data_IF_916822229938
#
_entry.id   IF_916822229938
#
_cell.length_a   1.000
_cell.length_b   1.000
_cell.length_c   1.000
_cell.angle_alpha   90.00
_cell.angle_beta   90.00
_cell.angle_gamma   90.00
#
_symmetry.space_group_name_H-M   'P 1'
#
loop_
_entity.id
_entity.type
_entity.pdbx_description
1 polymer ?
#
# COMPACT_ATOMS: atom_id res chain seq x y z
N UNK A 1 20.43 -43.36 -50.16
CA UNK A 1 20.39 -43.79 -48.20
C UNK A 1 19.32 -42.69 -48.59
N UNK A 2 18.13 -43.03 -47.90
CA UNK A 2 17.18 -42.16 -47.75
C UNK A 2 16.43 -42.39 -46.62
N UNK A 3 16.35 -41.04 -45.89
CA UNK A 3 16.28 -41.30 -44.39
C UNK A 3 14.51 -40.35 -44.62
N UNK A 4 14.02 -41.19 -43.55
CA UNK A 4 12.46 -40.58 -43.74
C UNK A 4 11.98 -40.74 -41.83
N UNK A 5 11.73 -39.05 -41.92
CA UNK A 5 11.26 -38.71 -40.23
C UNK A 5 9.82 -39.12 -40.41
N UNK A 6 9.58 -39.56 -39.10
CA UNK A 6 8.23 -39.49 -38.75
C UNK A 6 7.82 -38.60 -37.75
N UNK A 7 7.36 -38.08 -38.35
CA UNK A 7 6.42 -36.64 -36.74
C UNK A 7 5.02 -37.28 -35.99
N UNK A 8 5.63 -37.51 -34.85
CA UNK A 8 4.49 -37.69 -33.97
C UNK A 8 3.79 -36.24 -33.42
N UNK A 9 2.19 -36.08 -33.55
CA UNK A 9 1.88 -34.99 -33.04
C UNK A 9 1.00 -34.85 -31.65
N UNK A 10 1.54 -34.18 -30.93
CA UNK A 10 1.05 -34.18 -29.56
C UNK A 10 -0.52 -33.16 -29.50
N UNK A 11 -1.10 -34.18 -28.73
CA UNK A 11 -2.87 -33.23 -28.78
C UNK A 11 -2.55 -32.88 -27.21
N UNK A 12 -2.93 -31.34 -27.42
CA UNK A 12 -3.22 -30.56 -26.29
C UNK A 12 -4.75 -30.45 -25.96
N UNK A 13 -5.22 -31.11 -24.87
CA UNK A 13 -6.31 -30.76 -24.31
C UNK A 13 -6.41 -30.04 -23.62
N UNK A 14 -6.98 -28.63 -23.97
CA UNK A 14 -7.11 -27.82 -22.70
C UNK A 14 -8.76 -27.26 -21.91
N UNK A 15 -8.99 -28.54 -20.72
CA UNK A 15 -10.02 -27.83 -19.93
C UNK A 15 -10.89 -26.54 -19.70
N UNK A 16 -11.58 -26.18 -20.34
CA UNK A 16 -12.20 -24.50 -19.94
C UNK A 16 -12.93 -24.56 -18.21
N UNK A 17 -12.42 -24.25 -17.87
CA UNK A 17 -12.65 -23.65 -16.17
C UNK A 17 -14.16 -23.32 -16.41
N UNK A 18 -15.45 -23.00 -15.63
CA UNK A 18 -16.31 -22.53 -15.86
C UNK A 18 -15.87 -21.28 -14.80
N UNK A 19 -16.36 -19.99 -14.86
CA UNK A 19 -16.85 -18.87 -13.74
C UNK A 19 -17.68 -19.35 -12.33
N UNK A 20 -16.93 -19.57 -11.53
CA UNK A 20 -17.82 -19.78 -10.26
C UNK A 20 -18.30 -18.61 -9.83
N UNK A 21 -19.37 -18.45 -9.81
CA UNK A 21 -20.25 -16.33 -9.22
C UNK A 21 -20.06 -17.10 -7.69
N UNK A 22 -19.11 -16.46 -6.78
CA UNK A 22 -18.99 -16.47 -5.71
C UNK A 22 -19.67 -15.14 -5.30
N UNK A 23 -21.07 -15.08 -4.75
CA UNK A 23 -21.87 -13.79 -4.04
C UNK A 23 -21.16 -13.57 -2.74
N UNK A 24 -20.48 -12.47 -2.92
CA UNK A 24 -19.97 -12.00 -1.95
C UNK A 24 -20.96 -11.63 -0.54
N UNK A 25 -20.41 -11.33 0.62
CA UNK A 25 -21.56 -10.89 1.88
C UNK A 25 -21.66 -9.55 1.82
N UNK A 26 -22.80 -8.63 1.84
CA UNK A 26 -23.22 -7.25 2.10
C UNK A 26 -22.55 -6.97 3.35
N UNK A 27 -21.37 -6.05 3.24
CA UNK A 27 -21.22 -4.96 4.55
C UNK A 27 -22.28 -4.40 5.18
N UNK A 28 -22.81 -3.90 5.78
CA UNK A 28 -23.26 -2.73 6.63
C UNK A 28 -22.30 -2.00 7.06
N UNK A 29 -22.55 -0.41 5.62
CA UNK A 29 -22.00 0.46 5.71
C UNK A 29 -22.18 1.34 7.27
N UNK A 30 -21.40 1.61 7.79
CA UNK A 30 -21.58 2.53 9.55
C UNK A 30 -21.43 4.35 8.94
N UNK A 31 -22.00 5.03 9.37
CA UNK A 31 -22.44 5.87 9.46
C UNK A 31 -20.77 6.82 9.04
N UNK A 32 -21.03 8.02 8.25
CA UNK A 32 -20.19 8.73 8.48
C UNK A 32 -19.90 9.80 9.48
N UNK A 33 -18.11 10.39 9.41
CA UNK A 33 -17.89 11.31 10.57
C UNK A 33 -18.35 12.63 10.01
N UNK A 34 -19.15 13.28 11.07
CA UNK A 34 -19.26 14.73 10.48
C UNK A 34 -18.28 15.97 10.57
N UNK A 35 -18.38 16.54 9.57
CA UNK A 35 -17.16 17.63 9.04
C UNK A 35 -17.18 18.80 10.13
N UNK A 36 -16.13 18.87 10.40
CA UNK A 36 -16.18 20.03 11.72
C UNK A 36 -15.51 21.53 10.72
N UNK A 37 -16.63 22.59 10.86
CA UNK A 37 -16.25 23.98 10.16
C UNK A 37 -14.48 24.29 10.94
N UNK A 38 -13.58 24.59 9.54
CA UNK A 38 -12.64 25.09 9.72
C UNK A 38 -12.65 26.69 9.94
N UNK A 39 -12.63 27.78 10.39
CA UNK A 39 -11.58 29.17 10.56
C UNK A 39 -12.70 30.15 11.77
N UNK A 40 -12.11 30.66 12.58
CA UNK A 40 -11.40 32.35 13.09
C UNK A 40 -10.72 32.19 14.10
N UNK A 41 -9.11 32.98 13.56
CA UNK A 41 -8.16 33.87 13.74
C UNK A 41 -9.06 34.98 14.13
N UNK A 42 -8.89 35.76 15.40
CA UNK A 42 -8.72 37.31 15.42
C UNK A 42 -8.01 37.67 17.04
N UNK A 43 -6.55 37.83 17.29
CA UNK A 43 -6.44 39.18 18.04
C UNK A 43 -6.75 39.74 19.36
N UNK A 44 -5.68 39.50 20.14
CA UNK A 44 -5.99 40.48 21.56
C UNK A 44 -6.42 40.22 22.65
N UNK A 45 -6.04 40.73 23.49
CA UNK A 45 -5.59 42.12 24.22
C UNK A 45 -4.91 41.06 25.53
N UNK A 46 -4.52 41.86 26.21
CA UNK A 46 -3.53 41.79 27.78
C UNK A 46 -4.34 41.54 28.55
N UNK A 47 -3.15 41.01 29.63
CA UNK A 47 -3.07 41.55 30.62
C UNK A 47 -3.40 41.23 32.22
N UNK A 48 -2.06 40.24 33.37
CA UNK A 48 -2.26 40.81 34.66
C UNK A 48 -1.52 39.37 35.45
N UNK A 49 0.20 39.57 35.85
CA UNK A 49 0.50 38.77 36.02
C UNK A 49 0.20 38.12 37.78
N UNK A 50 1.17 36.70 37.78
CA UNK A 50 1.66 36.63 39.46
C UNK A 50 2.47 35.87 39.59
N UNK A 51 3.40 36.48 40.21
CA UNK A 51 5.07 35.49 40.58
C UNK A 51 4.72 34.56 41.43
N UNK A 52 4.93 33.29 41.99
CA UNK A 52 5.09 31.97 42.39
C UNK A 52 5.29 30.94 42.51
N UNK A 53 6.32 30.71 42.67
CA UNK A 53 6.93 29.29 42.96
C UNK A 53 7.14 27.89 42.17
N UNK A 54 8.20 28.05 42.17
CA UNK A 54 9.19 26.26 42.17
C UNK A 54 8.35 25.00 42.63
N UNK A 55 7.79 24.44 41.79
CA UNK A 55 7.39 23.06 42.39
C UNK A 55 7.60 22.16 41.25
N UNK A 56 8.99 21.20 41.48
CA UNK A 56 8.79 20.11 40.51
C UNK A 56 7.68 19.21 40.29
N UNK A 57 7.02 18.77 39.51
CA UNK A 57 6.17 17.50 39.28
C UNK A 57 5.82 17.36 37.71
N UNK A 58 6.56 15.64 37.77
CA UNK A 58 6.39 15.20 36.50
C UNK A 58 4.93 15.12 36.02
N UNK A 59 4.73 15.51 34.63
CA UNK A 59 3.77 15.19 34.54
C UNK A 59 3.91 14.44 32.70
N UNK A 60 3.86 12.97 32.66
CA UNK A 60 4.49 12.36 31.95
C UNK A 60 3.30 13.20 30.30
N UNK A 61 3.92 13.62 29.60
CA UNK A 61 3.74 13.32 28.31
C UNK A 61 4.17 12.00 27.70
N UNK A 62 2.54 11.50 27.74
CA UNK A 62 1.79 9.81 27.46
C UNK A 62 1.07 10.92 25.68
N UNK A 63 1.45 11.34 24.87
CA UNK A 63 1.29 11.75 23.75
C UNK A 63 1.16 10.22 22.65
N UNK A 64 0.05 9.51 22.93
CA UNK A 64 -0.31 8.15 21.86
C UNK A 64 0.71 8.64 20.76
N UNK A 65 1.37 8.90 20.61
CA UNK A 65 2.23 8.74 19.09
C UNK A 65 1.73 7.71 18.34
N UNK A 66 0.84 7.54 17.56
CA UNK A 66 -0.60 7.04 16.48
C UNK A 66 1.02 6.86 15.56
N UNK A 67 1.11 5.39 15.74
CA UNK A 67 2.67 4.94 14.26
C UNK A 67 1.98 5.80 13.26
N UNK A 68 2.77 6.25 12.40
CA UNK A 68 2.19 7.16 11.16
C UNK A 68 2.68 5.45 10.39
N UNK A 69 1.72 5.14 10.19
CA UNK A 69 1.70 3.87 9.17
C UNK A 69 1.85 4.58 7.98
N UNK A 70 2.50 5.02 7.40
CA UNK A 70 2.60 5.33 6.02
C UNK A 70 2.06 4.06 4.74
N UNK A 71 1.22 4.51 3.59
CA UNK A 71 0.83 3.98 2.81
C UNK A 71 1.67 3.67 1.60
N UNK A 72 1.67 1.92 1.03
CA UNK A 72 2.20 2.40 -0.26
C UNK A 72 1.07 2.17 -1.72
N UNK A 73 1.73 2.73 -2.52
CA UNK A 73 0.95 3.60 -3.31
C UNK A 73 1.22 3.10 -4.83
N UNK A 74 0.39 1.97 -5.62
CA UNK A 74 1.07 1.26 -6.74
C UNK A 74 -0.36 1.63 -8.08
N UNK A 75 -0.09 2.40 -8.61
CA UNK A 75 -0.60 2.99 -9.90
C UNK A 75 -1.89 3.63 -9.16
N UNK A 76 -2.97 3.38 -9.39
CA UNK A 76 -4.31 3.50 -8.56
C UNK A 76 -4.77 3.32 -7.56
N UNK A 77 -3.88 2.07 -6.79
CA UNK A 77 -4.47 1.06 -5.56
C UNK A 77 -3.55 1.62 -4.21
N UNK A 78 -4.34 1.96 -3.08
CA UNK A 78 -3.14 1.84 -1.80
C UNK A 78 -2.84 0.77 -1.28
N UNK A 79 -2.03 0.60 -0.69
CA UNK A 79 -2.12 -1.28 0.64
C UNK A 79 -1.12 -0.32 1.59
N UNK A 80 -1.48 -0.88 2.19
CA UNK A 80 -0.91 -0.67 4.05
C UNK A 80 0.72 -1.20 4.23
N UNK A 81 1.47 0.23 4.52
CA UNK A 81 2.97 -0.61 4.91
C UNK A 81 3.19 -1.36 6.23
N UNK A 82 2.24 -1.81 6.68
CA UNK A 82 2.21 -2.85 7.71
C UNK A 82 3.24 -3.96 7.60
N UNK A 83 4.09 -5.06 7.94
CA UNK A 83 4.47 -5.69 7.62
C UNK A 83 3.32 -6.93 7.27
N UNK A 84 3.38 -7.23 5.89
CA UNK A 84 1.89 -8.33 5.56
C UNK A 84 3.03 -9.29 4.76
N UNK A 85 2.76 -10.86 4.20
CA UNK A 85 3.33 -11.35 3.49
C UNK A 85 2.68 -10.95 2.33
N UNK A 86 4.20 -11.57 1.53
CA UNK A 86 3.92 -11.36 -0.11
C UNK A 86 2.55 -10.97 -0.84
N UNK A 87 2.04 -9.77 -1.49
CA UNK A 87 1.17 -8.92 -1.86
C UNK A 87 1.25 -9.04 -3.58
N UNK A 88 0.57 -9.84 -3.69
CA UNK A 88 -0.53 -9.72 -5.16
C UNK A 88 -0.67 -8.67 -5.96
N UNK A 89 0.19 -7.83 -6.70
CA UNK A 89 -0.90 -6.77 -7.17
C UNK A 89 -0.87 -6.90 -8.85
N UNK A 90 -2.10 -6.83 -9.02
CA UNK A 90 -2.08 -6.77 -10.63
C UNK A 90 -2.31 -5.07 -11.13
N UNK A 91 -1.48 -4.99 -12.04
CA UNK A 91 -1.88 -3.57 -13.04
C UNK A 91 -3.28 -3.81 -13.68
N UNK A 92 -4.09 -2.78 -12.72
CA UNK A 92 -5.27 -2.47 -13.24
C UNK A 92 -5.71 -1.73 -14.66
N UNK A 93 -6.84 -2.27 -14.57
CA UNK A 93 -6.67 -1.45 -16.39
C UNK A 93 -6.32 -1.46 -17.87
N UNK A 94 -5.13 -2.27 -17.79
CA UNK A 94 -4.42 -2.68 -18.63
C UNK A 94 -3.01 -1.56 -18.41
N UNK A 95 -3.14 -0.98 -17.65
CA UNK A 95 -1.38 -0.47 -17.15
C UNK A 95 -0.20 -1.52 -17.59
N UNK A 96 0.76 -1.31 -18.75
CA UNK A 96 2.00 -1.88 -18.64
C UNK A 96 3.09 -2.04 -17.74
N UNK A 97 3.07 -0.92 -16.79
CA UNK A 97 4.37 -0.03 -16.14
C UNK A 97 3.29 -0.12 -14.32
N UNK A 98 4.30 -0.21 -13.15
CA UNK A 98 3.98 0.27 -12.22
C UNK A 98 4.62 1.73 -11.99
N UNK A 99 4.07 2.45 -11.01
CA UNK A 99 4.16 3.11 -10.64
C UNK A 99 3.61 3.58 -9.13
N UNK A 100 5.21 3.37 -8.57
CA UNK A 100 5.01 2.88 -7.07
C UNK A 100 5.89 3.93 -5.93
N UNK A 101 4.41 4.62 -5.14
CA UNK A 101 5.16 5.65 -4.22
C UNK A 101 5.38 5.51 -2.77
N UNK A 102 6.05 5.14 -1.69
CA UNK A 102 5.84 4.59 -0.74
C UNK A 102 6.07 5.72 0.27
N UNK A 103 4.95 6.08 0.88
CA UNK A 103 4.96 6.99 1.95
C UNK A 103 5.25 6.84 3.20
N UNK A 104 5.42 5.17 3.37
CA UNK A 104 6.11 4.84 4.49
C UNK A 104 7.27 4.76 4.88
N UNK A 105 7.97 4.60 6.34
CA UNK A 105 9.02 4.38 6.58
C UNK A 105 10.24 3.07 6.32
N UNK A 106 9.75 1.89 5.74
CA UNK A 106 9.78 1.29 5.05
C UNK A 106 10.65 1.23 4.01
N UNK A 107 10.75 -0.01 3.43
CA UNK A 107 11.55 -0.61 1.99
C UNK A 107 10.45 -1.90 1.61
N UNK A 108 9.86 -1.01 0.73
CA UNK A 108 9.42 -1.54 -0.64
C UNK A 108 10.29 -2.71 -1.35
N UNK A 109 9.74 -3.91 -1.69
CA UNK A 109 10.91 -4.66 -2.54
C UNK A 109 9.45 -5.23 -3.55
N UNK A 110 9.81 -5.33 -4.70
CA UNK A 110 8.50 -5.66 -5.75
C UNK A 110 9.67 -6.72 -6.72
N UNK A 111 8.59 -7.93 -6.90
CA UNK A 111 9.10 -8.91 -7.42
C UNK A 111 8.37 -9.05 -8.39
N UNK A 112 8.74 -9.82 -9.62
CA UNK A 112 8.54 -10.00 -10.66
C UNK A 112 7.06 -11.38 -10.48
N UNK A 113 6.04 -11.71 -11.49
CA UNK A 113 5.08 -13.02 -10.83
C UNK A 113 4.45 -12.22 -10.04
N UNK A 114 4.01 -13.98 -9.20
CA UNK A 114 3.11 -14.30 -8.03
C UNK A 114 3.02 -13.97 -6.62
N UNK A 115 4.81 -13.89 -6.71
CA UNK A 115 5.28 -14.90 -5.33
C UNK A 115 6.49 -13.80 -5.19
N UNK A 116 6.85 -13.53 -4.35
CA UNK A 116 8.01 -12.66 -3.52
C UNK A 116 9.47 -13.44 -3.29
N UNK A 117 9.68 -14.46 -4.33
CA UNK A 117 10.72 -15.48 -3.53
C UNK A 117 11.37 -15.65 -5.41
N UNK A 118 11.03 -15.29 -6.50
CA UNK A 118 11.64 -15.07 -7.76
C UNK A 118 13.15 -14.96 -7.96
N UNK A 119 13.67 -14.71 -7.19
CA UNK A 119 15.01 -13.88 -7.24
C UNK A 119 14.99 -12.92 -6.93
N UNK A 120 16.16 -11.98 -7.16
CA UNK A 120 16.39 -9.84 -6.94
C UNK A 120 14.94 -9.39 -7.57
N UNK A 121 14.40 -8.87 -6.43
CA UNK A 121 13.51 -7.46 -6.91
C UNK A 121 13.74 -6.61 -8.11
N UNK A 122 12.75 -6.82 -9.18
CA UNK A 122 12.95 -5.79 -10.31
C UNK A 122 12.81 -4.21 -9.70
N UNK A 123 12.17 -3.77 -8.68
CA UNK A 123 12.32 -2.70 -8.34
C UNK A 123 12.85 -2.36 -6.68
N UNK A 124 13.74 -1.95 -5.62
CA UNK A 124 13.67 -1.67 -4.51
C UNK A 124 13.36 0.07 -4.15
N UNK A 125 12.35 0.11 -3.71
CA UNK A 125 11.40 1.32 -3.34
C UNK A 125 11.79 2.07 -1.64
N UNK A 126 12.70 2.65 -1.48
CA UNK A 126 13.01 2.95 0.08
C UNK A 126 12.14 4.40 0.53
N UNK A 127 12.68 4.24 1.44
CA UNK A 127 11.13 5.40 2.90
C UNK A 127 11.25 6.35 2.10
N UNK A 128 9.73 6.98 1.81
CA UNK A 128 9.52 7.98 1.56
C UNK A 128 9.80 8.61 0.01
N UNK A 129 9.98 7.69 -0.61
CA UNK A 129 10.42 7.27 -2.27
C UNK A 129 9.64 6.45 -2.94
N UNK A 130 9.77 7.11 -4.67
CA UNK A 130 9.40 6.72 -5.67
C UNK A 130 9.68 6.48 -6.96
N UNK A 131 9.07 4.94 -7.05
CA UNK A 131 9.61 4.56 -8.42
C UNK A 131 9.00 4.57 -9.80
N UNK A 132 8.98 5.05 -10.65
CA UNK A 132 7.80 4.84 -12.35
C UNK A 132 8.26 4.34 -12.72
N UNK A 133 7.74 4.16 -13.76
CA UNK A 133 8.02 2.56 -14.94
C UNK A 133 8.23 1.49 -14.96
N UNK A 134 7.95 1.24 -13.43
CA UNK A 134 8.30 -0.34 -13.43
C UNK A 134 7.76 -1.21 -14.38
N UNK A 135 8.93 -2.32 -15.01
CA UNK A 135 7.81 -3.29 -16.21
C UNK A 135 8.22 -4.83 -14.74
N UNK A 136 6.65 -4.49 -14.57
CA UNK A 136 6.69 -6.23 -13.77
C UNK A 136 6.53 -7.69 -14.58
#
# INVERSE_FOLDING_TARGET
TAAVLAATGLTFASAASQPVTQAAPVVQQAAAPAQAPLGSDNKGNEGKGNEGREHREHRRHHGHRHHEEGRIHINERSYSSHPSDCITIVSGLGAKSLNIRNDSHKTVEVFRGAVCDNGAPIATVGPHSTADGVDP
#
